data_IF_507930029334
#
_entry.id   IF_507930029334
#
_cell.length_a   1.000
_cell.length_b   1.000
_cell.length_c   1.000
_cell.angle_alpha   90.00
_cell.angle_beta   90.00
_cell.angle_gamma   90.00
#
_symmetry.space_group_name_H-M   'P 1'
#
loop_
_entity.id
_entity.type
_entity.pdbx_description
1 polymer ?
#
# COMPACT_ATOMS: atom_id res chain seq x y z
N UNK A 1 -13.16 -4.81 -5.91
CA UNK A 1 -11.76 -5.33 -5.62
C UNK A 1 -10.64 -4.32 -5.12
N UNK A 2 -10.60 -4.19 -4.09
CA UNK A 2 -9.30 -2.99 -3.31
C UNK A 2 -8.19 -4.18 -3.55
N UNK A 3 -6.86 -3.82 -3.83
CA UNK A 3 -5.71 -4.71 -3.46
C UNK A 3 -4.99 -3.99 -2.63
N UNK A 4 -4.17 -4.79 -1.05
CA UNK A 4 -3.82 -4.25 -0.54
C UNK A 4 -2.18 -4.89 -0.21
N UNK A 5 -1.43 -3.91 -0.34
CA UNK A 5 0.20 -4.55 -0.64
C UNK A 5 0.82 -4.28 0.57
N UNK A 6 1.06 -5.38 1.41
CA UNK A 6 2.15 -5.40 2.50
C UNK A 6 3.29 -6.22 2.65
N UNK A 7 3.62 -5.61 3.38
CA UNK A 7 5.40 -5.92 4.01
C UNK A 7 5.60 -6.88 5.17
N UNK A 8 4.13 -6.97 5.78
CA UNK A 8 3.75 -8.13 6.71
C UNK A 8 2.38 -8.42 6.91
N UNK A 9 2.28 -9.67 7.24
CA UNK A 9 0.66 -10.58 7.65
C UNK A 9 -0.21 -10.03 8.35
N UNK A 10 0.61 -8.95 9.55
CA UNK A 10 -0.23 -8.62 10.76
C UNK A 10 -1.33 -7.24 10.30
N UNK A 11 -1.01 -6.90 9.73
CA UNK A 11 -1.88 -6.21 8.91
C UNK A 11 -3.06 -6.44 8.29
N UNK A 12 -3.29 -8.05 7.77
CA UNK A 12 -4.16 -8.69 6.85
C UNK A 12 -5.61 -8.48 7.56
N UNK A 13 -5.61 -8.85 9.27
CA UNK A 13 -6.88 -9.23 10.02
C UNK A 13 -7.08 -7.71 10.35
N UNK A 14 -6.34 -6.69 10.52
CA UNK A 14 -6.72 -5.34 11.11
C UNK A 14 -7.02 -4.34 9.79
N UNK A 15 -7.32 -4.64 8.40
CA UNK A 15 -7.98 -4.43 7.00
C UNK A 15 -8.83 -4.84 7.15
N UNK A 16 -9.03 -6.52 7.21
CA UNK A 16 -10.51 -6.99 6.92
C UNK A 16 -11.65 -6.60 8.36
N UNK A 17 -11.17 -6.45 9.35
CA UNK A 17 -11.79 -5.46 10.39
C UNK A 17 -12.77 -4.48 10.25
N UNK A 18 -11.39 -3.50 9.58
CA UNK A 18 -11.89 -2.49 8.96
C UNK A 18 -12.94 -2.04 7.81
N UNK A 19 -12.44 -2.92 6.78
CA UNK A 19 -13.39 -3.56 5.93
C UNK A 19 -14.77 -3.92 6.38
N UNK A 20 -14.84 -5.06 6.95
CA UNK A 20 -16.10 -5.42 7.75
C UNK A 20 -17.54 -4.25 8.45
N UNK A 21 -16.02 -3.14 9.43
CA UNK A 21 -16.88 -2.71 10.10
C UNK A 21 -17.38 -1.04 9.28
N UNK A 22 -16.72 -0.31 8.00
CA UNK A 22 -16.76 0.75 7.31
C UNK A 22 -17.46 0.49 6.20
N UNK A 23 -17.14 -0.67 5.33
CA UNK A 23 -17.32 -1.01 4.16
C UNK A 23 -17.70 -2.80 3.87
N UNK A 24 -18.91 -3.36 4.54
CA UNK A 24 -18.86 -5.05 4.49
C UNK A 24 -18.89 -5.44 2.94
N UNK A 25 -19.40 -5.03 1.93
CA UNK A 25 -19.44 -5.34 0.47
C UNK A 25 -18.11 -4.88 0.08
N UNK A 26 -17.08 -4.77 0.65
CA UNK A 26 -15.62 -4.00 -0.68
C UNK A 26 -15.04 -5.54 -0.35
N UNK A 27 -14.80 -6.49 -1.80
CA UNK A 27 -13.56 -6.95 -2.03
C UNK A 27 -12.41 -6.78 -1.70
N UNK A 28 -11.44 -7.11 -0.51
CA UNK A 28 -9.94 -7.00 -0.23
C UNK A 28 -9.46 -8.42 -0.90
N UNK A 29 -8.23 -7.92 -1.71
CA UNK A 29 -7.48 -8.72 -1.76
C UNK A 29 -5.57 -8.18 -1.42
N UNK A 30 -5.53 -9.39 -0.50
CA UNK A 30 -3.93 -9.32 0.53
C UNK A 30 -2.90 -9.74 -0.14
N UNK A 31 -2.10 -9.19 -0.65
CA UNK A 31 -0.82 -9.01 -1.38
C UNK A 31 0.33 -8.44 -0.13
N UNK A 32 0.85 -10.08 0.39
CA UNK A 32 1.89 -9.92 1.32
C UNK A 32 2.92 -10.61 0.95
N UNK A 33 4.65 -9.17 0.91
CA UNK A 33 5.58 -9.34 0.54
C UNK A 33 6.53 -9.29 1.55
N UNK A 34 7.05 -9.70 2.44
CA UNK A 34 7.99 -9.15 3.73
C UNK A 34 9.10 -8.89 2.89
N UNK A 35 9.82 -9.48 1.76
CA UNK A 35 11.07 -9.92 1.88
C UNK A 35 11.61 -8.28 0.90
N UNK A 36 10.33 -7.32 0.78
CA UNK A 36 10.67 -6.12 -0.19
C UNK A 36 10.90 -4.98 1.14
N UNK A 37 10.30 -5.57 2.13
CA UNK A 37 11.07 -4.42 3.53
C UNK A 37 12.54 -4.96 3.83
N UNK A 38 12.85 -6.01 4.08
CA UNK A 38 13.95 -6.73 4.85
C UNK A 38 14.96 -6.05 3.59
N UNK A 39 14.78 -6.33 2.16
CA UNK A 39 15.53 -5.59 0.85
C UNK A 39 15.88 -4.05 1.24
N UNK A 40 14.20 -3.64 0.87
CA UNK A 40 14.39 -1.80 1.15
C UNK A 40 15.53 -1.40 2.58
N UNK A 41 15.43 -2.01 3.77
CA UNK A 41 16.01 -2.24 4.86
C UNK A 41 17.71 -2.09 4.42
N UNK A 42 18.41 -2.76 3.90
CA UNK A 42 19.20 -3.63 4.23
C UNK A 42 20.08 -3.06 2.62
N UNK A 43 19.39 -2.56 1.34
CA UNK A 43 20.19 -1.90 0.70
C UNK A 43 19.41 -0.23 0.08
N UNK A 44 18.20 -0.02 0.78
CA UNK A 44 17.34 1.04 0.47
C UNK A 44 15.91 1.30 0.23
N UNK A 45 15.61 2.03 -0.20
CA UNK A 45 14.13 1.43 -0.96
C UNK A 45 14.25 1.64 -2.13
N UNK A 46 15.22 2.58 -3.28
CA UNK A 46 15.12 2.49 -4.53
C UNK A 46 15.83 0.75 -4.86
N UNK A 47 16.33 -0.36 -4.08
CA UNK A 47 16.18 -1.40 -4.40
C UNK A 47 15.43 -2.32 -4.52
N UNK A 48 13.96 -2.02 -4.66
CA UNK A 48 13.36 -2.58 -4.33
C UNK A 48 11.75 -1.93 -5.33
N UNK A 49 12.25 -1.57 -5.83
CA UNK A 49 11.37 -0.05 -6.97
C UNK A 49 10.87 -0.96 -8.06
N UNK A 50 11.67 -1.72 -8.83
CA UNK A 50 11.43 -2.33 -9.87
C UNK A 50 10.04 -3.73 -9.37
N UNK A 51 10.38 -4.47 -8.77
CA UNK A 51 9.85 -5.30 -7.62
C UNK A 51 8.59 -4.69 -6.88
N UNK A 52 8.34 -3.16 -6.27
CA UNK A 52 7.19 -3.01 -6.20
C UNK A 52 6.03 -1.98 -6.90
N UNK A 53 6.88 -2.04 -8.46
CA UNK A 53 6.17 -1.78 -9.34
C UNK A 53 5.88 -2.92 -10.11
N UNK A 54 6.65 -4.29 -9.79
CA UNK A 54 6.07 -5.11 -10.60
C UNK A 54 4.44 -5.78 -9.99
N UNK A 55 4.41 -5.92 -8.38
CA UNK A 55 3.73 -6.04 -7.97
C UNK A 55 2.14 -5.04 -7.65
N UNK A 56 2.28 -4.16 -7.98
CA UNK A 56 1.20 -3.02 -8.55
C UNK A 56 0.52 -3.23 -9.66
N UNK A 57 1.94 -3.48 -10.80
CA UNK A 57 0.58 -3.99 -12.27
C UNK A 57 0.29 -4.81 -12.33
N UNK A 58 1.08 -6.20 -11.27
CA UNK A 58 0.01 -7.64 -11.17
C UNK A 58 -1.12 -7.30 -10.11
N UNK A 59 -1.20 -6.12 -9.59
CA UNK A 59 -2.79 -6.31 -8.53
C UNK A 59 -3.67 -5.71 -9.44
N UNK A 60 -2.98 -4.33 -10.70
CA UNK A 60 -3.95 -4.12 -11.46
C UNK A 60 -4.78 -5.14 -12.68
N UNK A 61 -3.44 -5.87 -13.29
CA UNK A 61 -3.86 -6.67 -13.77
C UNK A 61 -5.00 -8.04 -13.51
N UNK A 62 -4.48 -8.15 -12.15
CA UNK A 62 -5.65 -8.89 -11.67
C UNK A 62 -6.83 -8.29 -10.83
N UNK A 63 -7.45 -7.20 -11.81
CA UNK A 63 -8.59 -6.49 -11.53
C UNK A 63 -8.60 -5.59 -10.03
N UNK A 64 -7.84 -4.88 -9.78
CA UNK A 64 -7.74 -4.11 -9.04
C UNK A 64 -8.32 -2.91 -9.39
N UNK A 65 -9.09 -2.75 -8.18
CA UNK A 65 -9.69 -1.14 -8.92
C UNK A 65 -8.96 0.32 -8.30
N UNK A 66 -8.22 -0.25 -7.20
CA UNK A 66 -7.23 0.43 -6.56
C UNK A 66 -6.11 -0.14 -5.92
N UNK A 67 -4.82 0.31 -5.18
CA UNK A 67 -4.04 -0.35 -5.06
C UNK A 67 -3.79 0.36 -3.49
N UNK A 68 -4.12 -0.31 -2.27
CA UNK A 68 -3.40 0.52 -1.27
C UNK A 68 -1.86 0.21 -0.75
N UNK A 69 -0.86 0.66 -0.41
CA UNK A 69 0.52 0.56 0.15
C UNK A 69 0.26 0.86 1.57
N UNK A 70 0.58 -0.65 2.31
CA UNK A 70 0.82 -0.20 3.63
C UNK A 70 1.72 -0.05 4.58
N UNK A 71 2.66 0.04 3.54
CA UNK A 71 4.27 0.08 4.20
C UNK A 71 4.90 1.32 4.07
N UNK A 72 4.90 1.86 5.02
CA UNK A 72 6.09 3.62 4.86
C UNK A 72 7.28 3.70 4.13
N UNK A 73 7.70 2.69 4.19
CA UNK A 73 8.97 2.31 3.55
C UNK A 73 9.08 2.21 1.71
N UNK A 74 8.10 1.90 1.60
CA UNK A 74 8.15 1.60 0.51
C UNK A 74 6.71 2.48 -0.37
N UNK A 75 6.04 2.89 0.54
CA UNK A 75 4.29 3.57 0.27
C UNK A 75 5.25 4.72 -1.11
N UNK A 76 6.20 5.87 -1.06
CA UNK A 76 6.24 6.50 -2.50
C UNK A 76 6.33 5.48 -3.38
N UNK A 77 7.53 4.42 -2.89
CA UNK A 77 7.77 4.03 -4.66
C UNK A 77 6.48 3.17 -5.46
N UNK A 78 5.21 3.12 -4.02
CA UNK A 78 4.24 2.31 -4.66
C UNK A 78 3.17 3.21 -5.17
N UNK A 79 3.02 4.53 -4.44
CA UNK A 79 2.39 5.63 -5.65
C UNK A 79 2.91 5.99 -6.42
N UNK A 80 4.06 6.11 -6.84
CA UNK A 80 5.45 6.06 -8.30
C UNK A 80 4.85 5.53 -9.07
N UNK A 81 4.20 4.35 -9.12
CA UNK A 81 3.97 2.76 -9.71
C UNK A 81 2.57 3.21 -10.57
N UNK A 82 1.66 4.36 -9.59
CA UNK A 82 0.13 4.39 -10.17
C UNK A 82 0.24 4.76 -11.72
N UNK A 83 1.07 5.85 -12.14
CA UNK A 83 1.94 6.43 -13.73
C UNK A 83 1.28 5.39 -14.76
N UNK A 84 2.23 3.74 -14.28
CA UNK A 84 1.98 2.88 -15.24
C UNK A 84 1.13 1.57 -15.48
N UNK A 85 0.15 1.97 -14.05
CA UNK A 85 -0.85 0.34 -14.05
C UNK A 85 -2.09 1.18 -14.22
N UNK A 86 -2.86 2.24 -14.54
CA UNK A 86 -4.24 2.96 -14.96
C UNK A 86 -5.23 2.98 -13.51
N UNK A 87 -4.78 2.33 -12.45
CA UNK A 87 -5.78 2.70 -11.60
C UNK A 87 -4.79 3.44 -10.19
N UNK A 88 -5.27 3.77 -9.49
CA UNK A 88 -5.12 4.77 -8.04
C UNK A 88 -4.49 3.76 -7.66
N UNK A 89 -3.50 4.60 -7.05
CA UNK A 89 -2.02 3.65 -6.18
C UNK A 89 -2.31 4.51 -4.78
N UNK A 90 -2.23 4.21 -3.62
CA UNK A 90 -2.55 5.01 -2.21
C UNK A 90 -1.34 4.93 -1.22
N UNK A 91 -0.45 5.30 -0.77
CA UNK A 91 -0.07 5.18 0.45
C UNK A 91 -0.87 5.35 1.57
N UNK A 92 -1.52 4.31 2.80
CA UNK A 92 -1.60 4.51 4.17
C UNK A 92 -1.49 5.73 4.87
N UNK A 93 -0.37 6.12 5.04
CA UNK A 93 -0.13 7.43 5.56
C UNK A 93 -0.13 8.39 5.24
N UNK A 94 -0.63 8.79 4.14
CA UNK A 94 -0.96 9.84 3.36
C UNK A 94 -1.94 10.80 4.16
N UNK A 95 -2.77 10.18 4.06
CA UNK A 95 -4.05 10.68 4.84
C UNK A 95 -3.91 11.30 6.44
N UNK A 96 -3.47 10.19 7.36
CA UNK A 96 -2.64 9.91 8.38
C UNK A 96 -1.75 11.48 8.34
N UNK A 97 -1.02 11.88 7.60
CA UNK A 97 0.11 12.58 7.65
C UNK A 97 -0.85 14.36 7.31
N UNK A 98 -1.68 14.05 6.06
CA UNK A 98 -2.27 15.28 5.90
C UNK A 98 -3.24 15.84 7.51
N UNK A 99 -4.03 14.42 8.03
CA UNK A 99 -4.05 15.15 9.21
C UNK A 99 -3.71 15.84 10.49
N UNK A 100 -2.29 15.03 10.86
CA UNK A 100 -1.80 15.50 11.47
C UNK A 100 -1.05 16.98 11.66
N UNK A 101 -0.72 17.79 9.87
CA UNK A 101 -0.59 19.04 9.61
C UNK A 101 -1.71 19.62 9.73
N UNK A 102 -2.86 19.38 9.66
CA UNK A 102 -4.28 20.25 9.86
C UNK A 102 -4.55 20.36 10.99
N UNK A 103 -4.07 19.80 11.93
CA UNK A 103 -4.53 19.33 13.52
C UNK A 103 -3.87 20.40 14.59
N UNK A 104 -2.32 20.58 14.15
CA UNK A 104 -1.60 21.47 15.13
C UNK A 104 -0.10 22.46 14.22
N UNK A 105 -0.10 22.85 14.92
CA UNK A 105 1.09 23.88 14.46
C UNK A 105 2.56 23.44 14.46
N UNK A 106 2.69 21.82 15.00
CA UNK A 106 4.28 21.44 14.46
C UNK A 106 3.76 19.90 14.64
N UNK A 107 4.74 19.45 13.27
CA UNK A 107 4.63 17.84 13.25
C UNK A 107 5.83 17.45 12.86
#
# INVERSE_FOLDING_TARGET
MLALLHTSPVHVPVFDALRDEHHPGLELRHVVVEELLDRARAAGPGAVADDVRRRVREAADGGARAVLCTCSTIGDLAERAADGVGVPVLRVDRPMAGAAVAAGPRV
#
